data_IF_439023416189
#
_entry.id   IF_439023416189
#
_cell.length_a   1.000
_cell.length_b   1.000
_cell.length_c   1.000
_cell.angle_alpha   90.00
_cell.angle_beta   90.00
_cell.angle_gamma   90.00
#
_symmetry.space_group_name_H-M   'P 1'
#
loop_
_entity.id
_entity.type
_entity.pdbx_description
1 polymer ?
#
# COMPACT_ATOMS: atom_id res chain seq x y z
N UNK A 1 11.44 19.79 -5.11
CA UNK A 1 11.70 20.92 -4.23
C UNK A 1 10.25 20.66 -3.15
N UNK A 2 11.21 19.87 -2.21
CA UNK A 2 10.10 20.05 -0.92
C UNK A 2 9.64 21.13 -0.11
N UNK A 3 8.42 21.42 -0.97
CA UNK A 3 7.48 22.30 -0.23
C UNK A 3 7.66 22.17 1.50
N UNK A 4 8.32 23.18 2.21
CA UNK A 4 8.17 23.99 3.45
C UNK A 4 7.00 23.99 3.84
N UNK A 5 5.97 22.88 4.08
CA UNK A 5 4.79 23.25 3.95
C UNK A 5 4.51 22.96 6.02
N UNK A 6 4.19 23.96 6.72
CA UNK A 6 4.00 24.09 8.21
C UNK A 6 2.52 23.51 8.45
N UNK A 7 1.68 23.26 7.45
CA UNK A 7 0.37 22.40 8.00
C UNK A 7 0.82 21.30 8.51
N UNK A 8 0.62 20.95 9.74
CA UNK A 8 0.68 19.71 10.93
C UNK A 8 -0.45 18.97 10.65
N UNK A 9 -1.97 19.82 10.13
CA UNK A 9 -2.96 19.47 10.24
C UNK A 9 -4.01 18.83 9.08
N UNK A 10 -4.52 17.87 9.48
CA UNK A 10 -5.76 17.63 8.19
C UNK A 10 -7.37 18.19 8.71
N UNK A 11 -8.30 18.42 8.02
CA UNK A 11 -9.40 19.21 8.36
C UNK A 11 -10.44 17.82 6.79
N UNK A 12 -11.19 17.35 7.28
CA UNK A 12 -11.95 16.40 6.23
C UNK A 12 -13.33 17.31 6.64
N UNK A 13 -14.27 17.16 5.61
CA UNK A 13 -16.17 17.40 6.16
C UNK A 13 -16.57 16.85 5.02
N UNK A 14 -17.17 15.63 5.07
CA UNK A 14 -17.99 15.42 3.93
C UNK A 14 -19.33 14.26 4.35
N UNK A 15 -20.20 14.68 4.27
CA UNK A 15 -22.04 13.34 4.41
C UNK A 15 -22.57 13.95 5.95
N UNK A 16 -21.84 14.98 6.06
CA UNK A 16 -22.18 15.29 7.88
C UNK A 16 -21.48 14.78 8.88
N UNK A 17 -20.14 13.91 8.41
CA UNK A 17 -19.00 13.56 9.14
C UNK A 17 -18.04 14.58 8.76
N UNK A 18 -17.07 15.43 10.27
CA UNK A 18 -15.77 15.67 10.56
C UNK A 18 -14.64 14.82 10.68
N UNK A 19 -13.45 14.77 10.14
CA UNK A 19 -11.87 14.16 10.75
C UNK A 19 -11.46 15.15 10.87
N UNK A 20 -10.85 14.83 11.69
CA UNK A 20 -9.72 16.42 12.49
C UNK A 20 -8.37 15.13 12.53
N UNK A 21 -7.40 15.23 11.89
CA UNK A 21 -5.56 14.69 12.34
C UNK A 21 -5.16 16.23 12.24
N UNK A 22 -4.22 15.72 13.42
CA UNK A 22 -2.86 16.71 13.76
C UNK A 22 -1.73 15.88 14.21
N UNK A 23 -0.32 16.65 13.44
CA UNK A 23 0.63 15.42 13.94
C UNK A 23 1.27 15.96 15.19
N UNK A 24 1.22 15.20 15.95
CA UNK A 24 2.31 15.29 17.18
C UNK A 24 3.10 14.88 17.47
N UNK A 25 3.90 14.97 16.39
CA UNK A 25 5.44 14.82 16.35
C UNK A 25 5.60 14.48 14.79
N UNK A 26 7.37 14.22 14.67
CA UNK A 26 8.42 14.67 13.68
C UNK A 26 7.22 13.50 12.58
N UNK A 27 7.50 13.58 11.49
CA UNK A 27 7.37 12.41 10.41
C UNK A 27 8.79 11.36 10.61
N UNK A 28 8.14 10.25 10.19
CA UNK A 28 8.86 9.01 10.16
C UNK A 28 8.76 8.92 8.55
N UNK A 29 10.43 9.44 8.25
CA UNK A 29 10.37 9.22 6.58
C UNK A 29 10.98 7.71 6.05
N UNK A 30 10.70 7.79 4.78
CA UNK A 30 10.86 6.78 4.16
C UNK A 30 12.46 5.92 3.97
N UNK A 31 13.32 6.88 4.20
CA UNK A 31 14.58 6.83 4.20
C UNK A 31 15.45 8.31 5.45
N UNK A 32 16.34 8.17 6.13
CA UNK A 32 16.87 9.31 6.71
C UNK A 32 17.06 10.47 6.27
N UNK A 33 17.47 10.62 4.31
CA UNK A 33 17.90 11.30 3.72
C UNK A 33 16.64 12.02 3.20
N UNK A 34 15.36 11.83 3.38
CA UNK A 34 14.18 12.42 2.65
C UNK A 34 13.50 11.71 1.37
N UNK A 35 14.76 10.95 1.00
CA UNK A 35 13.96 10.38 -0.37
C UNK A 35 13.30 8.84 -0.21
N UNK A 36 11.99 9.01 -1.17
CA UNK A 36 11.44 8.11 -1.23
C UNK A 36 11.59 6.74 -1.72
N UNK A 37 10.80 5.93 -1.64
CA UNK A 37 11.29 4.29 -2.76
C UNK A 37 11.65 4.43 -3.76
N UNK A 38 11.48 5.22 -4.31
CA UNK A 38 12.47 5.60 -6.58
C UNK A 38 13.91 6.16 -6.00
N UNK A 39 14.30 6.77 -4.79
CA UNK A 39 15.40 7.29 -4.38
C UNK A 39 15.45 8.39 -5.42
N UNK A 40 16.83 8.68 -5.78
CA UNK A 40 17.13 9.49 -6.94
C UNK A 40 16.17 9.46 -8.50
N UNK A 41 15.65 8.56 -8.68
CA UNK A 41 14.97 7.93 -9.94
C UNK A 41 13.72 9.14 -9.69
N UNK A 42 13.09 9.39 -8.64
CA UNK A 42 12.02 10.57 -8.11
C UNK A 42 12.06 11.44 -8.74
N UNK A 43 13.39 12.36 -9.19
CA UNK A 43 13.48 13.34 -10.07
C UNK A 43 13.55 13.17 -11.42
N UNK A 44 13.67 12.04 -11.79
CA UNK A 44 13.45 12.07 -13.79
C UNK A 44 12.02 12.05 -14.43
N UNK A 45 12.06 13.34 -14.69
CA UNK A 45 10.24 13.62 -15.13
C UNK A 45 9.95 13.05 -16.35
N UNK A 46 10.46 11.66 -17.22
CA UNK A 46 10.43 10.69 -18.40
C UNK A 46 9.56 9.72 -17.65
N UNK A 47 9.85 9.29 -16.06
CA UNK A 47 8.94 8.13 -16.05
C UNK A 47 7.66 8.45 -15.46
N UNK A 48 7.05 7.64 -16.34
CA UNK A 48 5.21 7.87 -16.05
C UNK A 48 4.93 7.62 -14.87
N UNK A 49 5.02 7.43 -13.58
CA UNK A 49 4.79 7.26 -12.58
C UNK A 49 6.07 6.90 -11.21
N UNK A 50 4.97 8.16 -10.19
CA UNK A 50 5.45 8.14 -9.15
C UNK A 50 5.46 7.59 -7.72
N UNK A 51 6.11 7.09 -6.80
CA UNK A 51 5.49 7.08 -5.77
C UNK A 51 6.22 7.57 -4.61
N UNK A 52 5.93 8.21 -3.89
CA UNK A 52 6.66 8.65 -2.58
C UNK A 52 5.51 8.94 -1.55
N UNK A 53 6.72 7.90 -0.62
CA UNK A 53 6.72 7.84 0.99
C UNK A 53 7.32 8.92 1.62
N UNK A 54 6.05 10.17 2.18
CA UNK A 54 6.84 11.52 3.14
C UNK A 54 7.08 10.72 4.45
N UNK A 55 5.87 9.75 4.90
CA UNK A 55 6.28 9.17 6.45
C UNK A 55 5.05 8.17 6.70
N UNK A 56 6.04 6.99 7.19
CA UNK A 56 5.59 5.67 7.53
C UNK A 56 4.90 5.74 8.81
N UNK A 57 5.09 6.49 9.76
CA UNK A 57 4.48 6.42 11.12
C UNK A 57 4.42 7.74 12.12
N UNK A 58 4.13 8.74 11.12
CA UNK A 58 4.08 10.22 11.84
C UNK A 58 3.14 10.05 13.06
N UNK A 59 3.33 10.13 14.49
CA UNK A 59 2.62 10.45 15.88
C UNK A 59 1.13 11.34 15.61
N UNK A 60 -0.29 11.19 15.46
CA UNK A 60 -0.78 12.16 15.46
C UNK A 60 -2.24 12.20 16.91
N UNK A 61 -2.37 12.89 16.59
CA UNK A 61 -3.61 13.44 17.30
C UNK A 61 -4.93 13.21 16.64
N UNK A 62 -6.34 12.77 16.55
CA UNK A 62 -7.18 12.00 15.84
C UNK A 62 -8.71 12.76 16.68
N UNK A 63 -9.54 13.32 15.70
CA UNK A 63 -11.16 13.27 16.11
C UNK A 63 -12.02 13.36 14.62
N UNK A 64 -13.00 12.16 15.25
CA UNK A 64 -14.02 12.01 14.00
C UNK A 64 -15.30 12.09 14.82
N UNK A 65 -16.24 13.21 14.01
CA UNK A 65 -17.68 13.37 14.32
C UNK A 65 -18.24 12.66 13.61
N UNK A 66 -19.98 12.44 13.86
CA UNK A 66 -21.07 12.21 12.71
C UNK A 66 -21.78 13.07 12.77
N UNK A 67 -22.73 13.16 12.43
CA UNK A 67 -24.08 14.22 12.34
C UNK A 67 -24.86 13.96 13.87
N UNK A 68 -24.47 13.16 14.85
CA UNK A 68 -25.01 13.19 16.12
C UNK A 68 -24.01 13.15 17.34
N UNK A 69 -22.69 13.64 16.84
CA UNK A 69 -21.33 14.29 17.84
C UNK A 69 -19.92 13.36 17.43
N UNK A 70 -19.28 13.47 18.27
CA UNK A 70 -18.20 12.77 18.87
C UNK A 70 -18.39 11.10 18.70
N UNK A 71 -17.79 11.23 17.43
CA UNK A 71 -17.93 9.26 17.12
C UNK A 71 -16.41 8.70 17.67
N UNK A 72 -15.34 9.21 17.94
CA UNK A 72 -13.90 8.73 18.28
C UNK A 72 -12.86 10.54 18.29
N UNK A 73 -12.38 10.07 19.24
CA UNK A 73 -10.58 10.58 19.31
C UNK A 73 -9.80 9.76 19.95
N UNK A 74 -8.45 10.44 19.85
CA UNK A 74 -7.35 9.60 20.14
C UNK A 74 -6.18 10.17 19.65
N UNK A 75 -4.64 9.11 19.58
CA UNK A 75 -3.63 8.96 19.62
C UNK A 75 -3.32 8.29 18.28
N UNK A 76 -2.81 8.27 17.41
CA UNK A 76 -2.44 6.69 16.06
C UNK A 76 -1.55 7.34 15.03
N UNK A 77 -1.13 6.46 14.12
CA UNK A 77 -0.03 6.81 13.46
C UNK A 77 -0.36 6.83 11.90
N UNK A 78 0.09 7.95 11.58
CA UNK A 78 -0.12 8.40 10.03
C UNK A 78 0.80 8.18 9.02
N UNK A 79 0.32 6.91 8.27
CA UNK A 79 0.91 7.31 6.88
C UNK A 79 0.50 8.25 5.76
N UNK A 80 1.83 8.75 5.34
CA UNK A 80 1.72 9.67 4.42
C UNK A 80 2.52 9.76 3.09
N UNK A 81 1.45 9.35 1.94
CA UNK A 81 1.97 8.91 0.82
C UNK A 81 1.46 10.58 -0.26
N UNK A 82 2.44 10.21 -1.64
CA UNK A 82 1.79 11.16 -2.99
C UNK A 82 1.77 10.20 -3.75
N UNK A 83 1.22 9.84 -4.74
CA UNK A 83 1.04 9.38 -6.24
C UNK A 83 1.25 10.97 -6.94
N UNK A 84 1.77 10.69 -8.05
CA UNK A 84 1.41 11.44 -9.47
C UNK A 84 2.00 10.86 -10.90
N UNK A 85 2.05 11.51 -11.86
CA UNK A 85 2.79 10.85 -13.26
C UNK A 85 1.32 11.15 -14.26
N UNK A 86 1.75 10.33 -15.27
CA UNK A 86 0.93 10.62 -16.46
C UNK A 86 0.13 9.04 -16.84
N UNK A 87 0.42 8.56 -15.75
CA UNK A 87 -0.05 6.69 -16.20
C UNK A 87 -0.13 6.41 -14.49
N UNK A 88 -0.96 5.38 -14.84
CA UNK A 88 -1.54 4.50 -13.29
C UNK A 88 -1.45 2.94 -13.95
N UNK A 89 -0.79 2.42 -12.92
CA UNK A 89 -1.02 0.83 -12.87
C UNK A 89 -1.84 -0.37 -13.68
N UNK A 90 -1.56 -1.14 -14.50
CA UNK A 90 -2.41 -1.64 -15.09
C UNK A 90 -2.39 -2.88 -14.01
N UNK A 91 -1.87 -3.03 -13.20
CA UNK A 91 -2.22 -3.97 -11.67
C UNK A 91 -1.14 -3.44 -11.19
N UNK A 92 -1.71 -3.34 -9.54
CA UNK A 92 -0.89 -3.30 -8.16
C UNK A 92 -1.11 -3.84 -7.11
N UNK A 93 0.01 -4.32 -5.94
CA UNK A 93 -0.47 -4.44 -4.94
C UNK A 93 0.06 -3.27 -4.26
N UNK A 94 -0.86 -2.98 -3.18
CA UNK A 94 -0.29 -1.93 -1.89
C UNK A 94 -0.65 -2.34 -0.38
N UNK A 95 0.05 -1.35 0.46
CA UNK A 95 0.32 -2.42 1.87
C UNK A 95 1.19 -1.73 2.37
N UNK A 96 0.30 -1.23 3.55
CA UNK A 96 0.93 -0.25 4.79
C UNK A 96 0.30 -0.56 6.10
N UNK A 97 1.56 -0.47 7.36
CA UNK A 97 0.79 -0.55 8.68
C UNK A 97 2.14 -0.18 9.35
N UNK A 98 1.92 0.27 10.83
CA UNK A 98 2.53 0.87 11.44
C UNK A 98 2.15 0.49 13.13
N UNK A 99 2.68 0.26 13.73
CA UNK A 99 3.06 -0.06 15.14
C UNK A 99 4.34 0.36 15.82
N UNK A 100 4.23 0.65 16.98
CA UNK A 100 5.18 0.68 17.76
C UNK A 100 6.78 0.81 17.43
N UNK A 101 6.79 -0.67 17.73
CA UNK A 101 8.06 -1.60 17.21
C UNK A 101 8.42 -1.25 15.32
N UNK A 102 7.38 -1.41 14.77
CA UNK A 102 7.73 -1.91 13.47
C UNK A 102 6.42 -0.91 12.12
N UNK A 103 7.02 -0.61 11.38
CA UNK A 103 6.78 0.05 10.30
C UNK A 103 6.83 -0.60 8.79
N UNK A 104 6.11 -1.17 8.40
CA UNK A 104 6.04 -1.73 6.88
C UNK A 104 5.16 -1.04 5.52
N UNK A 105 5.74 -0.61 4.94
CA UNK A 105 4.80 -0.05 3.32
C UNK A 105 5.45 -0.92 2.14
N UNK A 106 5.15 -1.42 1.69
CA UNK A 106 5.55 -1.98 0.11
C UNK A 106 4.45 -1.20 -0.76
N UNK A 107 4.48 -1.21 -1.90
CA UNK A 107 4.16 -1.44 -3.52
C UNK A 107 4.70 -1.85 -4.50
N UNK A 108 3.67 -2.41 -5.27
CA UNK A 108 4.26 -3.39 -6.32
C UNK A 108 3.49 -3.23 -7.52
N UNK A 109 3.64 -3.81 -8.37
CA UNK A 109 3.19 -4.35 -9.91
C UNK A 109 3.55 -3.95 -11.35
N UNK A 110 2.44 -4.06 -12.13
CA UNK A 110 2.40 -3.81 -13.57
C UNK A 110 2.68 -2.81 -14.04
N UNK A 111 3.81 -2.28 -15.07
CA UNK A 111 4.16 -0.92 -14.74
C UNK A 111 4.83 -1.19 -16.27
N UNK A 112 3.90 0.08 -17.64
CA UNK A 112 4.39 -0.40 -18.85
C UNK A 112 5.31 1.16 -19.12
N UNK A 113 6.82 0.16 -19.11
CA UNK A 113 7.91 0.95 -19.13
C UNK A 113 7.61 1.32 -21.15
N UNK A 114 6.94 2.32 -21.86
CA UNK A 114 7.22 3.02 -23.09
C UNK A 114 7.05 2.21 -23.79
N UNK A 115 6.95 0.69 -24.06
CA UNK A 115 6.67 0.09 -24.68
C UNK A 115 5.38 -0.87 -24.55
N UNK A 116 4.57 -1.36 -24.99
CA UNK A 116 3.42 -2.17 -25.07
C UNK A 116 4.15 -3.64 -24.45
N UNK A 117 5.64 -4.06 -25.32
CA UNK A 117 5.33 -5.44 -25.53
C UNK A 117 6.26 -5.81 -24.25
N UNK A 118 6.48 -4.90 -22.78
CA UNK A 118 7.32 -5.37 -21.91
C UNK A 118 6.93 -5.10 -21.28
N UNK A 119 5.55 -5.62 -19.90
CA UNK A 119 5.41 -4.47 -18.56
C UNK A 119 5.86 -5.77 -17.41
N UNK A 120 6.91 -4.99 -17.31
CA UNK A 120 7.84 -5.76 -15.59
C UNK A 120 6.54 -5.30 -14.87
N UNK A 121 6.91 -6.24 -13.67
CA UNK A 121 6.03 -6.25 -12.44
C UNK A 121 7.55 -5.73 -11.62
N UNK A 122 7.65 -4.03 -11.24
CA UNK A 122 8.00 -3.20 -10.08
C UNK A 122 7.70 -3.54 -8.56
N UNK A 123 8.68 -3.63 -7.64
CA UNK A 123 8.41 -3.89 -6.29
C UNK A 123 8.89 -2.91 -5.21
N UNK A 124 8.69 -2.26 -4.60
CA UNK A 124 9.63 -1.81 -3.49
C UNK A 124 8.85 -2.00 -2.03
N UNK A 125 9.91 -2.05 -1.12
CA UNK A 125 9.64 -2.53 0.38
C UNK A 125 10.21 -1.32 1.50
N UNK A 126 10.07 -0.82 2.05
CA UNK A 126 10.35 -0.14 3.34
C UNK A 126 9.99 -1.23 4.61
N UNK A 127 11.16 -1.47 5.48
CA UNK A 127 11.11 -1.87 6.64
C UNK A 127 11.57 -1.26 7.78
N UNK A 128 11.31 -0.67 8.68
CA UNK A 128 11.57 0.27 10.02
C UNK A 128 11.27 -0.56 11.61
N UNK A 129 12.22 -1.20 12.03
CA UNK A 129 12.12 -1.51 13.32
C UNK A 129 12.95 -0.61 14.04
N UNK A 130 12.86 -1.37 15.84
CA UNK A 130 13.99 -0.84 16.75
C UNK A 130 15.56 -0.71 16.23
N UNK A 131 15.63 -2.61 15.12
CA UNK A 131 16.54 -2.93 15.25
C UNK A 131 17.28 -2.88 13.44
N UNK A 132 15.92 -2.82 12.57
CA UNK A 132 16.45 -2.73 11.26
C UNK A 132 16.17 -1.29 10.91
N UNK A 133 16.41 -1.38 9.42
CA UNK A 133 16.08 -0.25 8.46
C UNK A 133 16.45 -0.22 7.27
N UNK A 134 15.32 -0.91 6.55
CA UNK A 134 15.79 -1.87 5.12
C UNK A 134 14.96 -1.23 4.02
N UNK A 135 15.77 -0.81 2.79
CA UNK A 135 14.65 -0.57 1.71
C UNK A 135 15.16 -1.35 0.48
N UNK A 136 14.21 -2.29 0.29
CA UNK A 136 14.34 -3.19 -1.16
C UNK A 136 13.58 -2.38 -2.02
N UNK A 137 14.56 -2.39 -3.44
CA UNK A 137 14.13 -1.43 -4.41
C UNK A 137 14.94 -2.29 -5.77
N UNK A 138 14.49 -2.48 -6.83
CA UNK A 138 15.05 -2.75 -8.12
C UNK A 138 16.49 -2.05 -8.37
N UNK A 139 16.66 -0.97 -7.68
CA UNK A 139 17.61 -0.22 -7.96
C UNK A 139 19.30 -0.03 -7.59
N UNK A 140 19.87 -0.01 -8.54
CA UNK A 140 21.35 0.37 -8.05
C UNK A 140 21.69 1.18 -6.78
N UNK A 141 22.69 0.82 -6.14
CA UNK A 141 23.44 -0.04 -5.45
C UNK A 141 22.88 -1.25 -4.89
N UNK A 142 21.87 -1.08 -4.15
CA UNK A 142 21.49 -2.18 -3.34
C UNK A 142 19.73 -2.88 -4.23
N UNK A 143 20.18 -3.26 -5.54
CA UNK A 143 19.32 -4.07 -6.27
C UNK A 143 18.78 -5.31 -5.22
N UNK A 144 17.57 -5.28 -5.22
CA UNK A 144 16.42 -6.28 -4.64
C UNK A 144 15.32 -7.39 -5.59
N UNK A 145 15.66 -8.39 -5.80
CA UNK A 145 14.81 -9.34 -6.53
C UNK A 145 13.59 -9.67 -5.85
N UNK A 146 12.23 -9.48 -6.52
CA UNK A 146 11.30 -9.66 -5.53
C UNK A 146 10.35 -10.80 -6.43
N UNK A 147 9.63 -11.59 -5.55
CA UNK A 147 8.67 -12.86 -5.54
C UNK A 147 7.84 -12.57 -5.36
N UNK A 148 6.55 -11.90 -5.92
CA UNK A 148 5.15 -11.87 -5.67
C UNK A 148 4.78 -13.09 -5.49
N UNK A 149 3.41 -13.10 -4.71
CA UNK A 149 2.23 -14.37 -5.06
C UNK A 149 0.78 -13.91 -4.66
N UNK A 150 0.19 -13.46 -5.31
CA UNK A 150 -1.03 -12.74 -5.24
C UNK A 150 -2.52 -13.55 -5.39
N UNK A 151 -3.21 -13.61 -4.32
CA UNK A 151 -4.06 -14.54 -4.64
C UNK A 151 -5.80 -13.36 -3.73
N UNK A 152 -6.18 -12.78 -4.28
CA UNK A 152 -6.95 -11.45 -4.07
C UNK A 152 -8.14 -11.83 -3.91
N UNK A 153 -8.71 -13.05 -4.32
CA UNK A 153 -9.83 -13.60 -4.07
C UNK A 153 -10.19 -14.43 -2.72
N UNK A 154 -8.42 -15.00 -2.21
CA UNK A 154 -8.69 -14.83 -0.53
C UNK A 154 -7.92 -14.43 0.28
N UNK A 155 -7.78 -12.90 -0.52
CA UNK A 155 -7.19 -11.64 0.49
C UNK A 155 -5.78 -12.40 1.03
N UNK A 156 -5.18 -12.54 0.24
CA UNK A 156 -3.65 -13.58 0.38
C UNK A 156 -2.74 -13.08 -0.54
N UNK A 157 -1.79 -12.21 0.12
CA UNK A 157 -0.47 -11.84 -0.48
C UNK A 157 1.13 -12.42 0.43
N UNK A 158 1.92 -12.58 -0.48
CA UNK A 158 3.37 -13.10 -0.38
C UNK A 158 4.36 -12.13 -0.90
N UNK A 159 5.02 -11.84 -0.21
CA UNK A 159 6.34 -11.18 -1.00
C UNK A 159 7.79 -11.77 -0.41
N UNK A 160 8.48 -12.24 -1.18
CA UNK A 160 9.75 -12.30 -0.99
C UNK A 160 11.13 -11.14 -1.69
N UNK A 161 11.67 -10.38 -1.01
CA UNK A 161 12.28 -9.23 -1.73
C UNK A 161 13.76 -9.65 -1.10
N UNK A 162 14.67 -10.11 -1.74
CA UNK A 162 16.01 -10.51 -1.73
C UNK A 162 17.31 -9.07 -2.05
N UNK A 163 17.69 -9.20 -1.05
CA UNK A 163 19.49 -8.26 -2.15
C UNK A 163 20.46 -8.90 -1.06
N UNK A 164 21.65 -8.67 -1.60
CA UNK A 164 22.82 -9.04 -1.31
C UNK A 164 23.01 -10.31 0.08
N UNK A 165 22.91 -9.18 1.06
CA UNK A 165 23.08 -9.58 2.21
C UNK A 165 22.10 -9.49 2.99
N UNK A 166 20.47 -9.06 2.75
CA UNK A 166 19.36 -9.44 3.15
C UNK A 166 17.85 -9.79 2.93
N UNK A 167 17.28 -10.22 3.32
CA UNK A 167 15.99 -10.81 2.52
C UNK A 167 14.78 -10.95 3.81
N UNK A 168 13.72 -10.12 3.09
CA UNK A 168 12.36 -9.64 3.48
C UNK A 168 11.60 -10.80 2.97
N UNK A 169 10.65 -11.60 3.88
CA UNK A 169 9.51 -12.47 3.93
C UNK A 169 8.28 -11.66 4.37
N UNK A 170 7.51 -11.27 3.31
CA UNK A 170 6.00 -10.97 3.76
C UNK A 170 4.74 -11.54 3.69
N UNK A 171 4.14 -11.89 4.50
CA UNK A 171 2.78 -12.51 4.27
C UNK A 171 1.53 -11.72 4.80
N UNK A 172 0.69 -11.83 3.86
CA UNK A 172 -0.61 -10.61 4.33
C UNK A 172 -1.50 -11.53 4.44
N UNK A 173 -2.79 -11.73 5.14
CA UNK A 173 -3.85 -12.36 5.21
C UNK A 173 -5.11 -11.58 5.63
N UNK A 174 -6.16 -11.16 4.82
CA UNK A 174 -7.15 -10.83 5.38
C UNK A 174 -8.67 -11.34 4.95
N UNK A 175 -9.74 -10.99 5.68
CA UNK A 175 -10.97 -12.11 5.25
C UNK A 175 -11.28 -11.36 3.94
N UNK A 176 -11.08 -11.94 2.99
CA UNK A 176 -12.66 -11.34 1.69
C UNK A 176 -13.40 -10.55 1.44
N UNK A 177 -13.91 -10.57 2.77
CA UNK A 177 -15.62 -9.71 3.08
C UNK A 177 -15.09 -8.68 3.72
N UNK A 178 -14.36 -8.64 4.19
CA UNK A 178 -13.46 -7.40 4.37
C UNK A 178 -12.96 -6.26 3.65
N UNK A 179 -13.05 -6.13 2.90
CA UNK A 179 -12.59 -5.50 1.59
C UNK A 179 -13.54 -4.50 1.00
N UNK A 180 -13.51 -2.83 1.47
CA UNK A 180 -14.26 -2.23 0.70
C UNK A 180 -14.29 -2.51 -0.63
N UNK A 181 -14.95 -2.89 -1.46
CA UNK A 181 -15.39 -3.14 -2.97
C UNK A 181 -15.44 -1.76 -3.52
N UNK A 182 -14.24 -1.46 -5.02
CA UNK A 182 -15.04 -0.69 -5.87
C UNK A 182 -14.50 1.03 -5.71
N UNK A 183 -12.94 0.77 -5.09
CA UNK A 183 -12.65 2.25 -4.36
C UNK A 183 -12.45 2.89 -6.04
N UNK A 184 -12.50 4.20 -6.10
CA UNK A 184 -12.78 5.26 -7.18
C UNK A 184 -11.38 5.34 -7.08
N UNK A 185 -10.65 5.33 -7.89
CA UNK A 185 -9.05 5.46 -8.19
C UNK A 185 -8.92 6.87 -9.43
N UNK A 186 -8.18 7.72 -9.18
CA UNK A 186 -8.25 8.81 -10.11
C UNK A 186 -7.56 8.51 -11.75
N UNK A 187 -7.85 9.14 -12.75
CA UNK A 187 -7.82 8.99 -13.95
C UNK A 187 -7.58 10.39 -14.72
N UNK A 188 -7.12 10.01 -15.84
CA UNK A 188 -7.36 11.76 -16.86
C UNK A 188 -8.46 12.48 -16.81
N UNK A 189 -9.92 11.58 -16.98
CA UNK A 189 -10.66 11.54 -17.36
C UNK A 189 -11.70 11.48 -16.33
N UNK A 190 -11.16 11.52 -14.96
CA UNK A 190 -12.05 11.18 -13.26
C UNK A 190 -11.74 10.47 -13.02
N UNK A 191 -12.88 9.46 -12.51
CA UNK A 191 -12.94 8.85 -11.09
C UNK A 191 -13.44 7.45 -11.79
N UNK A 192 -12.71 6.28 -11.56
CA UNK A 192 -12.92 4.63 -12.19
C UNK A 192 -12.96 3.85 -10.75
N UNK A 193 -13.78 2.51 -10.85
CA UNK A 193 -13.34 1.82 -9.88
C UNK A 193 -12.33 0.78 -10.04
N UNK A 194 -11.55 1.19 -9.66
CA UNK A 194 -9.97 0.60 -10.10
C UNK A 194 -9.33 -0.28 -8.92
N UNK A 195 -10.27 -0.47 -7.49
CA UNK A 195 -9.58 -1.25 -6.01
C UNK A 195 -10.15 -1.67 -4.96
N UNK A 196 -9.38 -2.32 -4.78
CA UNK A 196 -9.89 -3.23 -3.62
C UNK A 196 -9.64 -3.11 -2.17
N UNK A 197 -9.61 -2.37 -0.89
CA UNK A 197 -8.81 -2.05 -0.16
C UNK A 197 -9.44 -2.86 1.18
N UNK A 198 -8.71 -3.27 2.11
CA UNK A 198 -9.21 -3.29 3.70
C UNK A 198 -7.88 -3.10 4.90
N UNK A 199 -8.37 -2.36 5.80
CA UNK A 199 -7.76 -1.77 6.67
C UNK A 199 -7.62 -2.86 8.21
N UNK A 200 -8.12 -4.33 8.03
CA UNK A 200 -8.22 -5.52 9.00
C UNK A 200 -6.94 -6.70 8.71
N UNK A 201 -6.43 -6.32 7.73
CA UNK A 201 -5.53 -7.52 7.34
C UNK A 201 -4.25 -8.02 8.51
N UNK A 202 -4.10 -9.25 8.37
CA UNK A 202 -2.72 -9.08 9.55
C UNK A 202 -1.71 -9.74 8.28
N UNK A 203 -0.74 -9.57 8.95
CA UNK A 203 1.08 -9.33 8.17
C UNK A 203 1.54 -9.94 9.38
N UNK A 204 2.80 -11.12 8.81
CA UNK A 204 3.76 -11.64 9.35
C UNK A 204 5.13 -11.02 8.21
N UNK A 205 5.88 -10.31 9.01
CA UNK A 205 6.98 -9.72 8.39
C UNK A 205 8.11 -10.34 8.81
N UNK A 206 9.17 -11.66 8.49
CA UNK A 206 10.46 -11.91 8.53
C UNK A 206 11.55 -11.60 8.03
N UNK A 207 12.70 -11.10 9.09
CA UNK A 207 14.01 -10.34 8.27
C UNK A 207 14.93 -11.14 8.46
N UNK A 208 15.98 -11.36 7.58
CA UNK A 208 16.72 -12.37 7.50
C UNK A 208 18.16 -11.55 6.69
N UNK A 209 19.12 -11.86 7.52
CA UNK A 209 20.52 -11.41 7.09
C UNK A 209 20.84 -12.88 6.22
N UNK A 210 21.58 -12.63 5.26
CA UNK A 210 22.05 -13.33 4.32
C UNK A 210 23.74 -13.82 4.57
N UNK A 211 24.06 -14.70 4.44
CA UNK A 211 25.89 -15.23 4.72
C UNK A 211 26.05 -16.09 3.40
N UNK A 212 27.20 -16.08 2.66
CA UNK A 212 27.55 -16.58 2.22
C UNK A 212 28.12 -17.80 2.92
N UNK A 213 28.36 -19.21 2.64
CA UNK A 213 29.02 -20.19 3.39
C UNK A 213 28.98 -20.97 2.38
N UNK A 214 30.31 -21.86 2.23
CA UNK A 214 30.53 -23.24 0.84
C UNK A 214 29.74 -22.82 -0.06
N UNK A 215 29.94 -21.35 -0.59
CA UNK A 215 29.24 -20.94 -2.14
C UNK A 215 27.50 -20.99 -2.03
N UNK A 216 26.95 -21.35 -0.56
CA UNK A 216 25.43 -21.13 -0.67
C UNK A 216 25.25 -19.58 0.39
N UNK A 217 24.28 -19.22 -0.42
CA UNK A 217 23.78 -17.90 0.84
C UNK A 217 22.84 -18.72 1.68
N UNK A 218 23.15 -18.79 2.93
CA UNK A 218 22.12 -18.95 4.44
C UNK A 218 21.69 -17.84 5.04
N UNK A 219 20.46 -18.24 4.46
CA UNK A 219 19.48 -16.97 5.51
C UNK A 219 19.61 -17.12 6.93
N UNK A 220 19.71 -15.76 8.05
CA UNK A 220 19.98 -15.83 9.28
C UNK A 220 18.21 -15.13 9.68
N UNK A 221 17.15 -15.85 10.39
CA UNK A 221 16.16 -15.00 10.80
C UNK A 221 16.79 -14.05 11.46
N UNK A 222 16.55 -12.29 11.75
CA UNK A 222 17.13 -11.76 12.56
C UNK A 222 15.70 -11.39 13.45
N UNK A 223 14.69 -11.07 12.66
CA UNK A 223 13.53 -10.54 13.48
C UNK A 223 12.10 -10.80 12.66
N UNK A 224 11.42 -11.28 13.38
CA UNK A 224 9.80 -11.70 13.48
C UNK A 224 8.72 -11.26 13.83
N UNK A 225 8.56 -9.91 13.28
CA UNK A 225 6.76 -9.12 13.64
C UNK A 225 5.79 -9.61 13.05
N UNK A 226 4.35 -9.43 13.46
CA UNK A 226 2.83 -9.35 13.44
C UNK A 226 2.71 -8.15 13.42
N UNK A 227 2.07 -7.44 12.59
CA UNK A 227 0.92 -6.44 12.91
C UNK A 227 -0.40 -6.97 12.45
N UNK A 228 -1.45 -6.67 13.43
CA UNK A 228 -2.76 -7.29 12.82
C UNK A 228 -3.51 -5.67 12.52
N UNK A 229 -4.39 -5.26 12.03
CA UNK A 229 -4.80 -3.79 11.23
C UNK A 229 -4.37 -3.25 10.26
N UNK A 230 -3.28 -4.03 9.51
CA UNK A 230 -2.36 -3.71 8.15
C UNK A 230 -3.42 -3.56 6.76
N UNK A 231 -2.93 -2.27 6.30
CA UNK A 231 -3.91 -1.89 5.05
C UNK A 231 -2.95 -2.53 4.40
N UNK A 232 -4.58 -3.52 2.84
CA UNK A 232 -3.69 -3.89 2.12
C UNK A 232 -4.42 -3.63 0.49
N UNK A 233 -4.49 -3.35 -0.23
CA UNK A 233 -4.89 -2.95 -1.42
C UNK A 233 -4.65 -3.80 -2.66
N UNK A 234 -5.78 -4.33 -3.32
CA UNK A 234 -5.56 -5.10 -4.48
C UNK A 234 -6.01 -4.24 -5.44
N UNK A 235 -5.53 -3.88 -7.27
CA UNK A 235 -6.11 -2.79 -8.15
C UNK A 235 -5.82 -3.28 -9.54
N UNK A 236 -6.33 -2.63 -10.29
CA UNK A 236 -6.39 -3.24 -11.88
C UNK A 236 -6.32 -4.99 -11.70
N UNK A 237 -5.62 -5.53 -12.49
CA UNK A 237 -5.79 -6.80 -12.81
C UNK A 237 -5.31 -8.08 -12.10
N UNK A 238 -5.44 -7.27 -10.24
CA UNK A 238 -5.00 -7.93 -9.75
C UNK A 238 -5.83 -8.20 -8.72
N UNK A 239 -6.70 -7.66 -8.96
CA UNK A 239 -8.06 -7.65 -7.95
C UNK A 239 -8.95 -9.05 -8.00
N UNK A 240 -9.46 -9.39 -7.42
CA UNK A 240 -10.27 -10.41 -7.55
C UNK A 240 -11.78 -10.01 -8.62
N UNK A 241 -11.51 -11.11 -9.31
CA UNK A 241 -12.34 -10.61 -10.71
C UNK A 241 -13.83 -12.03 -10.24
N UNK A 242 -13.97 -12.29 -9.69
CA UNK A 242 -15.02 -12.94 -9.43
C UNK A 242 -16.50 -12.34 -8.96
N UNK A 243 -16.08 -11.00 -8.59
CA UNK A 243 -17.16 -9.71 -8.07
C UNK A 243 -17.95 -9.47 -9.53
N UNK A 244 -16.64 -9.63 -10.28
CA UNK A 244 -17.16 -8.81 -12.00
C UNK A 244 -18.82 -8.78 -12.47
N UNK A 245 -19.49 -9.63 -12.06
CA UNK A 245 -20.59 -10.11 -12.73
C UNK A 245 -21.80 -9.42 -12.34
N UNK A 246 -21.44 -8.38 -11.38
CA UNK A 246 -22.32 -7.17 -10.66
C UNK A 246 -21.78 -5.81 -12.20
N UNK A 247 -21.64 -5.97 -13.16
CA UNK A 247 -21.24 -4.66 -14.01
C UNK A 247 -21.48 -3.49 -13.54
N UNK A 248 -20.42 -2.51 -14.33
CA UNK A 248 -20.52 -1.24 -14.96
C UNK A 248 -22.18 -0.43 -14.43
N UNK A 249 -22.67 -0.27 -13.41
CA UNK A 249 -23.68 0.06 -13.32
C UNK A 249 -23.70 1.27 -12.20
N UNK A 250 -22.34 1.88 -12.10
CA UNK A 250 -22.01 3.29 -11.89
C UNK A 250 -21.72 4.70 -11.92
N UNK A 251 -22.12 4.87 -13.18
CA UNK A 251 -22.99 5.67 -14.45
C UNK A 251 -24.18 6.51 -13.93
N UNK A 252 -24.87 6.37 -13.05
CA UNK A 252 -26.07 6.87 -12.96
C UNK A 252 -26.35 6.89 -11.31
N UNK A 253 -25.59 8.44 -10.80
CA UNK A 253 -26.29 8.97 -9.38
C UNK A 253 -27.48 9.59 -10.16
N UNK A 254 -28.88 8.47 -10.24
CA UNK A 254 -30.15 9.34 -10.28
C UNK A 254 -30.76 7.56 -10.44
N UNK A 255 -31.34 7.62 -9.24
CA UNK A 255 -32.51 6.57 -8.80
C UNK A 255 -31.99 5.32 -8.76
N UNK A 256 -32.81 4.38 -8.57
CA UNK A 256 -32.79 3.14 -7.89
C UNK A 256 -32.13 1.65 -7.54
N UNK A 257 -32.17 1.44 -6.54
CA UNK A 257 -31.71 0.15 -6.18
C UNK A 257 -31.35 -1.07 -7.03
N UNK A 258 -30.46 -1.37 -6.93
CA UNK A 258 -29.91 -2.94 -7.87
C UNK A 258 -30.45 -4.09 -6.92
N UNK A 259 -30.95 -4.78 -6.81
CA UNK A 259 -31.59 -5.86 -6.53
C UNK A 259 -30.60 -7.12 -6.96
N UNK A 260 -29.52 -7.65 -6.16
CA UNK A 260 -28.54 -8.94 -6.33
C UNK A 260 -29.55 -9.69 -6.35
N UNK A 261 -29.82 -10.72 -7.78
CA UNK A 261 -30.17 -12.12 -7.86
C UNK A 261 -29.01 -12.84 -7.08
N UNK A 262 -29.17 -13.94 -6.06
CA UNK A 262 -28.72 -15.26 -5.97
C UNK A 262 -28.24 -16.32 -7.12
N UNK A 263 -26.88 -16.88 -6.60
CA UNK A 263 -26.84 -17.58 -8.24
C UNK A 263 -27.47 -19.22 -7.56
N UNK A 264 -28.13 -19.48 -8.77
CA UNK A 264 -28.43 -20.91 -8.73
C UNK A 264 -27.62 -21.74 -8.08
N UNK A 265 -28.08 -22.92 -7.21
CA UNK A 265 -27.83 -23.92 -7.01
C UNK A 265 -27.84 -24.83 -7.82
N UNK A 266 -26.83 -25.66 -8.43
CA UNK A 266 -27.31 -26.78 -9.02
C UNK A 266 -27.49 -28.57 -8.58
N UNK A 267 -28.44 -28.48 -8.67
CA UNK A 267 -28.57 -30.12 -8.92
C UNK A 267 -27.68 -30.90 -9.92
#
# INVERSE_FOLDING_TARGET
MVHKGHHRSLRLSAAGYQISVEAAGPPVPWNPEGTGPEGQLARISFLPLHWFVHSLATPVQYSVAGPNGLLSEGKGLAHMEKNWGSYFPDAWVWGQGAASQVKLAFAGGVIPLGTKLVKPSVWVVGLRTESLSWDFSPLFPNTALFWPRIDACNGEFELEAVQLTHLVKIKVKADPNSFLKGLLCPTKTGFRNMSDETFTARVVVEAYERRLHKLEWRPRLLERRVLNKFALEFGGDHRCQQFSRCGDAWQALDKVEPHCSEPFSKT
#
